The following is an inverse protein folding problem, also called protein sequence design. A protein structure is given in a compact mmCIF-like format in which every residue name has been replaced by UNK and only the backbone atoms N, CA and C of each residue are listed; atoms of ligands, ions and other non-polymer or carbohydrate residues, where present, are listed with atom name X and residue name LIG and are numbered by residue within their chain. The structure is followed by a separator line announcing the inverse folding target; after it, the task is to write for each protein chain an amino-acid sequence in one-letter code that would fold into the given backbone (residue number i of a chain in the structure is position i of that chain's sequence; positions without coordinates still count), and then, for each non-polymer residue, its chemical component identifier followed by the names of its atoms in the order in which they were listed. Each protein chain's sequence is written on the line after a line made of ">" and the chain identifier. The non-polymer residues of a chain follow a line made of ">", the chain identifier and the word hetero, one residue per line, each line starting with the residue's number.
data_IF_646724331525
#
_entry.id   IF_646724331525
#
_cell.length_a   1.000
_cell.length_b   1.000
_cell.length_c   1.000
_cell.angle_alpha   90.00
_cell.angle_beta   90.00
_cell.angle_gamma   90.00
#
_symmetry.space_group_name_H-M   'P 1'
#
loop_
_entity.id
_entity.type
_entity.pdbx_description
1 polymer ?
#
# COMPACT_ATOMS: atom_id res chain seq x y z
N UNK A 1 -1.68 -8.73 -10.14
CA UNK A 1 -2.84 -7.61 -10.71
C UNK A 1 -3.93 -8.23 -10.00
N UNK A 2 -3.81 -8.39 -7.92
CA UNK A 2 -5.26 -8.48 -7.42
C UNK A 2 -4.50 -7.95 -5.99
N UNK A 3 -3.29 -6.96 -5.83
CA UNK A 3 -2.90 -7.25 -4.28
C UNK A 3 -3.27 -6.69 -3.40
N UNK A 4 -3.75 -4.95 -3.91
CA UNK A 4 -5.15 -4.15 -3.31
C UNK A 4 -6.07 -4.95 -2.64
N UNK A 5 -7.03 -5.72 -2.46
CA UNK A 5 -7.77 -6.43 -2.06
C UNK A 5 -7.34 -7.28 -1.01
N UNK A 6 -5.63 -7.31 -0.84
CA UNK A 6 -5.65 -8.24 0.58
C UNK A 6 -5.47 -7.10 1.50
N UNK A 7 -4.76 -6.29 1.84
CA UNK A 7 -5.14 -4.88 2.78
C UNK A 7 -6.17 -4.09 3.34
N UNK A 8 -6.99 -4.32 1.96
CA UNK A 8 -8.41 -4.10 2.53
C UNK A 8 -9.24 -4.89 3.51
N UNK A 9 -9.04 -6.49 3.39
CA UNK A 9 -9.12 -6.98 3.92
C UNK A 9 -8.61 -7.08 5.52
N UNK A 10 -7.08 -6.68 5.50
CA UNK A 10 -6.63 -6.53 6.82
C UNK A 10 -6.69 -5.15 7.65
N UNK A 11 -7.52 -4.62 6.96
CA UNK A 11 -7.86 -3.34 7.27
C UNK A 11 -9.64 -3.38 7.63
N UNK A 12 -10.04 -4.68 7.79
CA UNK A 12 -11.62 -4.71 7.82
C UNK A 12 -12.20 -4.53 6.93
N UNK A 13 -12.08 -4.65 5.58
CA UNK A 13 -13.08 -4.56 4.37
C UNK A 13 -13.60 -5.77 4.22
N UNK A 14 -14.55 -6.21 4.98
CA UNK A 14 -15.02 -7.79 5.63
C UNK A 14 -16.01 -7.49 4.08
N UNK A 15 -16.44 -6.77 3.16
CA UNK A 15 -17.43 -6.86 2.41
C UNK A 15 -17.09 -7.22 1.34
N UNK A 16 -17.36 -8.61 0.51
CA UNK A 16 -17.26 -8.59 -1.05
C UNK A 16 -18.05 -7.39 -2.33
N UNK A 17 -17.68 -6.56 -2.07
CA UNK A 17 -17.93 -5.19 -2.62
C UNK A 17 -17.17 -4.39 -3.19
N UNK A 18 -16.54 -5.15 -4.42
CA UNK A 18 -15.38 -4.19 -5.31
C UNK A 18 -15.17 -5.24 -6.52
N UNK A 19 -15.34 -3.83 -7.37
CA UNK A 19 -15.20 -4.61 -9.06
C UNK A 19 -14.33 -3.31 -9.91
N UNK A 20 -13.97 -3.97 -10.98
CA UNK A 20 -13.16 -2.96 -11.76
C UNK A 20 -12.08 -3.44 -12.18
N UNK A 21 -11.96 -2.58 -13.48
CA UNK A 21 -11.01 -2.72 -14.36
C UNK A 21 -9.88 -1.82 -14.57
N UNK A 22 -8.06 -2.34 -14.46
CA UNK A 22 -6.90 -1.76 -13.81
C UNK A 22 -6.55 -2.20 -15.57
N UNK A 23 -5.49 -1.38 -15.44
CA UNK A 23 -4.68 -1.14 -16.59
C UNK A 23 -2.80 -0.52 -15.48
N UNK A 24 -2.10 -0.59 -16.79
CA UNK A 24 -0.82 -0.58 -16.09
C UNK A 24 -0.90 1.09 -15.64
N UNK A 25 -1.25 1.85 -15.90
CA UNK A 25 -1.38 3.56 -15.48
C UNK A 25 -2.72 2.96 -14.55
N UNK A 26 -2.63 2.48 -14.14
CA UNK A 26 -3.77 2.71 -12.82
C UNK A 26 -5.16 2.22 -13.37
N UNK A 27 -6.73 2.28 -12.18
CA UNK A 27 -7.75 2.10 -12.58
C UNK A 27 -8.20 2.81 -13.53
N UNK A 28 -9.23 2.11 -14.80
CA UNK A 28 -9.72 3.08 -15.84
C UNK A 28 -11.52 2.61 -15.56
N UNK A 29 -11.89 1.99 -14.75
CA UNK A 29 -13.65 1.94 -14.18
C UNK A 29 -13.24 1.17 -12.81
N UNK A 30 -13.73 1.35 -11.84
CA UNK A 30 -14.19 0.64 -10.67
C UNK A 30 -15.26 1.25 -9.60
N UNK A 31 -16.14 0.03 -9.38
CA UNK A 31 -17.00 0.48 -8.24
C UNK A 31 -16.96 -0.48 -6.82
N UNK A 32 -17.76 0.39 -5.68
CA UNK A 32 -17.18 -0.19 -4.50
C UNK A 32 -18.78 0.10 -3.87
N UNK A 33 -19.57 -0.95 -3.16
CA UNK A 33 -20.22 -0.08 -2.78
C UNK A 33 -20.80 -1.31 -2.06
N UNK A 34 -20.84 -1.44 -0.44
CA UNK A 34 -21.02 -2.43 0.19
C UNK A 34 -22.64 -1.86 0.98
N UNK A 35 -23.55 -0.98 0.70
CA UNK A 35 -24.89 -0.73 0.82
C UNK A 35 -26.18 -1.21 0.24
N UNK A 36 -25.64 -1.82 -1.48
CA UNK A 36 -26.54 -2.36 -2.36
C UNK A 36 -26.34 -3.42 -2.60
N UNK A 37 -27.30 -4.43 -2.54
CA UNK A 37 -27.32 -5.79 -3.48
C UNK A 37 -27.20 -5.82 -4.51
N UNK A 38 -27.36 -5.32 -5.38
CA UNK A 38 -27.80 -4.74 -6.61
C UNK A 38 -26.09 -5.20 -7.53
N UNK A 39 -26.36 -6.04 -7.99
CA UNK A 39 -24.88 -6.18 -9.75
C UNK A 39 -24.30 -4.77 -9.92
N UNK A 40 -23.51 -4.73 -10.56
CA UNK A 40 -22.97 -3.42 -11.34
C UNK A 40 -21.96 -3.67 -12.64
N UNK A 41 -22.72 -3.39 -13.79
CA UNK A 41 -21.71 -3.82 -14.82
C UNK A 41 -20.62 -2.71 -14.97
N UNK A 42 -19.99 -2.68 -15.45
CA UNK A 42 -18.34 -2.23 -15.64
C UNK A 42 -17.59 -2.16 -17.30
N UNK A 43 -17.94 -0.67 -18.26
CA UNK A 43 -17.41 -1.33 -19.28
C UNK A 43 -16.39 -0.28 -19.37
N UNK A 44 -15.12 -0.85 -20.04
CA UNK A 44 -13.98 0.25 -20.39
C UNK A 44 -13.21 -0.71 -21.88
N UNK A 45 -13.06 0.53 -22.56
CA UNK A 45 -11.88 0.11 -23.75
C UNK A 45 -10.57 -0.02 -23.01
N UNK A 46 -9.47 -0.86 -23.54
CA UNK A 46 -8.43 -0.93 -23.02
C UNK A 46 -7.30 -1.49 -24.14
N UNK A 47 -5.99 -0.69 -24.36
CA UNK A 47 -4.89 -0.66 -25.34
C UNK A 47 -4.68 -2.73 -24.85
N UNK A 48 -5.24 -3.46 -26.57
CA UNK A 48 -4.88 -4.56 -26.54
C UNK A 48 -3.43 -4.69 -26.25
N UNK A 49 -2.07 -4.08 -26.69
CA UNK A 49 -1.03 -4.31 -26.11
C UNK A 49 -0.38 -3.20 -25.80
N UNK A 50 -0.48 -3.12 -24.31
CA UNK A 50 0.13 -2.13 -23.31
C UNK A 50 1.17 -1.73 -23.37
N UNK A 51 2.56 -2.72 -23.38
CA UNK A 51 4.12 -2.54 -23.57
C UNK A 51 4.60 -1.79 -24.61
N UNK A 52 3.86 -1.84 -25.78
CA UNK A 52 3.77 -0.47 -27.02
C UNK A 52 3.76 0.98 -26.64
N UNK A 53 2.90 1.40 -25.87
CA UNK A 53 2.43 2.26 -25.14
C UNK A 53 3.42 3.32 -24.79
N UNK A 54 3.53 4.61 -25.36
CA UNK A 54 4.08 5.62 -24.22
C UNK A 54 4.44 6.02 -22.90
N UNK A 55 2.74 5.08 -22.46
CA UNK A 55 2.63 5.55 -21.45
C UNK A 55 2.90 3.95 -19.89
N UNK A 56 3.92 3.23 -21.32
CA UNK A 56 4.07 2.05 -20.53
C UNK A 56 5.20 2.56 -19.42
N UNK A 57 4.97 1.59 -18.26
CA UNK A 57 6.07 2.11 -16.80
C UNK A 57 7.07 1.45 -16.94
N UNK A 58 7.96 2.25 -17.27
CA UNK A 58 9.52 1.69 -16.88
C UNK A 58 10.01 0.82 -15.87
N UNK A 59 10.72 0.51 -15.79
CA UNK A 59 11.27 -0.52 -14.39
C UNK A 59 11.73 0.01 -13.20
N UNK A 60 10.85 0.28 -12.45
CA UNK A 60 11.20 0.72 -10.92
C UNK A 60 12.32 0.23 -10.63
N UNK A 61 13.50 0.73 -9.92
CA UNK A 61 14.15 0.46 -8.72
C UNK A 61 13.50 1.03 -7.17
N UNK A 62 12.76 0.09 -6.68
CA UNK A 62 12.01 0.36 -5.38
C UNK A 62 12.72 0.86 -4.57
N UNK A 63 14.44 -0.06 -4.11
CA UNK A 63 15.38 1.05 -3.28
C UNK A 63 15.70 1.96 -3.16
N UNK A 64 16.15 2.29 -4.46
CA UNK A 64 16.93 3.30 -4.81
C UNK A 64 16.66 4.32 -4.02
N UNK A 65 15.90 5.41 -3.95
CA UNK A 65 15.29 6.49 -3.35
C UNK A 65 16.02 6.25 -1.50
N UNK A 66 15.46 5.19 -1.37
CA UNK A 66 15.47 5.13 -0.10
C UNK A 66 16.87 4.83 0.80
N UNK A 67 17.57 4.39 -0.26
CA UNK A 67 19.19 3.99 0.56
C UNK A 67 20.23 5.36 0.02
N UNK A 68 19.75 6.36 -0.46
CA UNK A 68 20.26 7.40 -0.68
C UNK A 68 20.44 8.38 0.51
N UNK A 69 18.79 8.42 1.74
CA UNK A 69 18.48 9.03 2.48
C UNK A 69 19.62 8.44 4.16
N UNK A 70 20.77 9.86 4.01
CA UNK A 70 21.82 9.25 5.14
C UNK A 70 21.70 8.68 6.74
N UNK A 71 20.60 9.04 6.92
CA UNK A 71 19.50 8.44 8.29
C UNK A 71 18.46 8.93 8.76
N UNK A 72 17.59 8.42 9.64
CA UNK A 72 16.47 8.19 10.28
C UNK A 72 16.27 9.72 10.91
N UNK A 73 14.94 10.15 10.60
CA UNK A 73 14.64 11.22 11.64
C UNK A 73 14.82 10.37 13.27
N UNK A 74 15.11 10.86 14.79
CA UNK A 74 15.96 10.44 15.94
C UNK A 74 14.41 10.24 16.58
N UNK A 75 14.78 9.24 17.01
CA UNK A 75 13.96 9.05 18.84
C UNK A 75 12.49 10.02 18.91
N UNK A 76 11.90 9.54 18.03
CA UNK A 76 9.78 10.37 18.78
C UNK A 76 9.53 8.60 19.07
N UNK A 77 8.66 8.85 20.02
CA UNK A 77 7.78 8.20 19.96
C UNK A 77 7.04 6.85 19.35
N UNK A 78 8.02 5.76 18.77
CA UNK A 78 7.51 4.85 18.51
C UNK A 78 6.18 3.56 19.12
N UNK A 79 5.54 2.83 18.63
CA UNK A 79 4.64 2.05 19.16
C UNK A 79 4.59 1.07 18.02
N UNK A 80 4.13 -0.24 18.66
CA UNK A 80 4.00 -1.23 17.73
C UNK A 80 2.14 -1.81 17.68
N UNK A 81 1.57 -2.67 16.62
CA UNK A 81 0.45 -2.83 16.42
C UNK A 81 0.29 -3.73 15.43
N UNK A 82 -0.91 -4.84 15.81
CA UNK A 82 -1.22 -6.10 15.17
C UNK A 82 -2.33 -5.29 14.09
N UNK A 83 -1.78 -5.66 12.95
CA UNK A 83 -2.61 -5.16 11.57
C UNK A 83 -2.48 -6.50 10.60
N UNK A 84 -3.80 -7.42 11.01
CA UNK A 84 -3.84 -8.17 9.83
C UNK A 84 -2.98 -9.42 10.36
N UNK A 85 -3.13 -9.63 11.76
CA UNK A 85 -1.88 -10.77 12.36
C UNK A 85 -0.66 -10.04 12.12
N UNK A 86 0.31 -9.55 12.09
CA UNK A 86 1.11 -8.95 11.62
C UNK A 86 1.59 -7.92 12.54
N UNK A 87 2.68 -7.67 13.54
CA UNK A 87 3.12 -6.71 13.95
C UNK A 87 4.30 -6.04 13.40
N UNK A 88 3.37 -4.95 12.95
CA UNK A 88 4.06 -3.59 12.77
C UNK A 88 4.44 -2.54 13.52
N UNK A 89 5.17 -1.87 13.41
CA UNK A 89 5.96 -0.55 13.98
C UNK A 89 5.64 0.77 13.36
N UNK A 90 5.04 1.46 14.20
CA UNK A 90 4.43 3.34 14.24
C UNK A 90 4.98 4.21 14.22
N UNK A 91 5.43 5.52 13.46
CA UNK A 91 5.16 6.84 14.15
C UNK A 91 4.30 7.41 13.43
N UNK A 92 4.01 8.59 14.84
CA UNK A 92 2.78 9.63 14.72
C UNK A 92 3.54 10.48 13.78
N UNK A 93 2.31 11.00 13.04
CA UNK A 93 3.03 12.69 12.21
C UNK A 93 2.22 13.84 12.98
N UNK A 94 3.00 13.85 13.88
CA UNK A 94 2.90 15.20 15.16
C UNK A 94 2.59 16.54 14.38
N UNK A 95 2.99 16.60 13.34
CA UNK A 95 3.07 18.25 12.61
C UNK A 95 2.45 18.20 11.22
N UNK A 96 1.91 19.34 10.79
CA UNK A 96 1.14 19.31 9.08
C UNK A 96 2.28 19.45 8.34
N UNK A 97 3.39 19.32 8.43
CA UNK A 97 4.66 19.64 7.66
C UNK A 97 5.62 18.03 8.16
N UNK A 98 6.36 17.66 7.61
CA UNK A 98 7.62 16.56 7.78
C UNK A 98 8.21 15.68 7.11
N UNK A 99 9.01 15.21 7.62
CA UNK A 99 9.70 14.36 7.22
C UNK A 99 9.93 12.72 8.22
N UNK A 100 9.80 11.78 8.39
CA UNK A 100 9.73 10.91 9.07
C UNK A 100 10.27 9.45 8.12
N UNK A 101 10.43 8.57 9.11
CA UNK A 101 11.01 7.45 8.90
C UNK A 101 11.09 5.90 9.88
N UNK A 102 10.67 5.21 9.34
CA UNK A 102 10.14 3.85 10.16
C UNK A 102 10.88 2.61 10.06
N UNK A 103 11.62 1.97 10.43
CA UNK A 103 12.17 0.54 10.25
C UNK A 103 11.66 -0.47 10.92
N UNK A 104 11.90 -1.55 10.34
CA UNK A 104 11.57 -3.32 10.71
C UNK A 104 12.27 -4.16 10.43
N UNK A 105 13.18 -4.71 10.91
CA UNK A 105 14.13 -5.52 10.51
C UNK A 105 14.32 -4.61 9.04
N UNK A 106 14.62 -5.08 7.92
CA UNK A 106 15.53 -4.69 7.05
C UNK A 106 15.11 -3.87 6.09
N UNK A 107 13.87 -3.40 6.51
CA UNK A 107 13.07 -2.42 5.65
C UNK A 107 13.34 -1.24 6.67
N UNK A 108 13.23 -0.28 5.69
CA UNK A 108 13.56 1.05 6.44
C UNK A 108 12.32 1.86 5.50
N UNK A 109 11.06 2.79 6.29
CA UNK A 109 10.03 2.93 5.37
C UNK A 109 10.31 4.76 5.39
N UNK A 110 10.36 5.78 4.48
CA UNK A 110 10.36 7.21 4.38
C UNK A 110 9.34 7.56 3.98
N UNK A 111 8.51 8.78 4.87
CA UNK A 111 7.61 9.39 4.74
C UNK A 111 8.15 10.95 4.21
N UNK A 112 7.92 11.57 3.05
CA UNK A 112 7.84 13.47 3.02
C UNK A 112 6.48 13.47 3.33
N UNK A 113 6.07 14.63 3.99
CA UNK A 113 4.21 14.87 3.81
C UNK A 113 3.92 16.56 4.12
N UNK A 114 3.19 16.87 3.08
CA UNK A 114 2.79 18.12 3.64
C UNK A 114 1.00 18.36 3.80
N UNK A 115 0.33 18.58 4.53
CA UNK A 115 -1.03 18.25 4.91
C UNK A 115 -1.51 19.79 4.58
N UNK A 116 -2.58 20.27 4.04
CA UNK A 116 -3.23 21.56 3.29
C UNK A 116 -3.90 22.04 5.25
N UNK A 117 -4.65 20.98 6.10
CA UNK A 117 -5.17 21.15 7.06
C UNK A 117 -5.20 20.27 7.98
N UNK A 118 -4.23 19.97 9.28
CA UNK A 118 -4.36 19.19 9.88
C UNK A 118 -5.42 19.02 10.81
N UNK A 119 -6.36 17.70 10.70
CA UNK A 119 -8.02 18.07 11.71
C UNK A 119 -6.93 17.28 13.15
N UNK A 120 -7.72 17.86 13.97
CA UNK A 120 -7.07 17.75 15.39
C UNK A 120 -7.66 16.32 15.77
N UNK A 121 -8.56 15.98 14.95
CA UNK A 121 -9.20 14.48 15.46
C UNK A 121 -8.66 13.60 14.41
N UNK A 122 -7.96 14.08 13.42
CA UNK A 122 -7.57 12.91 12.48
C UNK A 122 -5.98 12.57 12.62
N UNK A 123 -5.19 11.47 13.41
CA UNK A 123 -4.46 11.15 13.60
C UNK A 123 -3.72 10.59 12.64
N UNK A 124 -2.29 10.30 12.14
CA UNK A 124 -2.03 9.31 10.66
C UNK A 124 -1.01 9.14 11.29
N UNK A 125 -0.44 7.77 11.03
CA UNK A 125 0.91 7.38 11.21
C UNK A 125 1.76 6.81 10.51
N UNK A 126 2.97 6.41 10.22
CA UNK A 126 4.03 5.63 9.28
C UNK A 126 4.19 4.27 9.95
N UNK A 127 3.48 3.51 8.99
CA UNK A 127 4.22 1.94 10.23
C UNK A 127 5.07 1.08 8.78
N UNK A 128 5.95 0.35 9.28
CA UNK A 128 6.53 -0.68 8.63
C UNK A 128 6.34 -1.98 9.40
N UNK A 129 6.42 -3.26 7.88
CA UNK A 129 6.24 -4.69 8.47
C UNK A 129 7.85 -5.25 7.33
N UNK A 130 8.38 -5.51 8.11
CA UNK A 130 9.05 -6.39 7.39
C UNK A 130 9.36 -8.10 7.87
N UNK A 131 8.67 -9.11 7.24
CA UNK A 131 8.38 -10.12 8.19
C UNK A 131 7.44 -11.62 7.45
N UNK A 132 7.38 -12.52 8.01
CA UNK A 132 6.33 -13.66 7.45
C UNK A 132 5.28 -13.00 7.98
N UNK A 133 4.25 -13.34 7.27
CA UNK A 133 2.52 -13.58 7.69
C UNK A 133 1.96 -15.57 7.46
N UNK A 134 1.28 -15.62 8.33
CA UNK A 134 1.68 -17.03 8.43
C UNK A 134 -0.05 -17.44 9.22
N UNK A 135 -0.99 -16.50 9.04
CA UNK A 135 -2.64 -16.70 9.37
C UNK A 135 -3.37 -16.74 8.10
N UNK A 136 -3.86 -17.45 7.39
CA UNK A 136 -4.61 -17.45 6.28
C UNK A 136 -3.84 -17.83 5.13
N UNK A 137 -2.42 -18.32 5.40
CA UNK A 137 -1.43 -18.63 4.33
C UNK A 137 -0.19 -18.23 4.61
N UNK A 138 0.73 -18.56 4.12
CA UNK A 138 2.58 -18.35 5.07
C UNK A 138 3.11 -17.47 3.50
N UNK A 139 3.45 -16.69 3.80
CA UNK A 139 3.98 -15.41 2.80
C UNK A 139 4.66 -14.24 3.22
N UNK A 140 6.27 -14.03 2.94
CA UNK A 140 6.80 -12.89 3.20
C UNK A 140 6.52 -11.76 2.65
N UNK A 141 6.02 -10.89 3.42
CA UNK A 141 5.98 -9.18 3.10
C UNK A 141 6.86 -8.25 3.61
N UNK A 142 6.78 -7.21 3.14
CA UNK A 142 7.51 -5.88 3.28
C UNK A 142 6.29 -4.88 2.71
N UNK A 143 5.83 -4.13 3.73
CA UNK A 143 5.05 -3.07 3.85
C UNK A 143 5.59 -1.56 4.56
N UNK A 144 5.23 -0.51 3.81
CA UNK A 144 5.22 0.91 3.87
C UNK A 144 4.08 1.15 4.09
N UNK A 145 3.66 1.86 4.77
CA UNK A 145 1.81 2.20 4.87
C UNK A 145 2.06 3.62 5.58
N UNK A 146 1.81 4.68 5.56
CA UNK A 146 0.88 5.91 5.47
C UNK A 146 -0.56 5.56 5.98
N UNK A 147 -1.09 5.82 7.09
CA UNK A 147 -2.55 5.02 7.50
C UNK A 147 -3.13 6.19 8.46
N UNK A 148 -4.72 6.43 8.47
CA UNK A 148 -5.20 7.40 9.20
C UNK A 148 -6.03 5.86 10.14
N UNK A 149 -5.78 6.82 11.32
CA UNK A 149 -6.27 6.00 12.72
C UNK A 149 -7.46 6.30 12.69
N UNK A 150 -8.38 5.53 13.75
CA UNK A 150 -9.95 5.97 13.63
C UNK A 150 -10.31 6.97 14.57
N UNK A 151 -9.90 7.07 15.68
CA UNK A 151 -9.64 8.14 16.62
C UNK A 151 -8.08 8.74 16.83
N UNK A 152 -8.21 9.55 18.04
CA UNK A 152 -6.99 10.50 18.62
C UNK A 152 -6.11 9.72 19.27
N UNK A 153 -6.25 8.40 20.08
CA UNK A 153 -5.65 7.24 20.13
C UNK A 153 -5.01 6.14 19.45
N UNK A 154 -3.69 6.63 19.33
CA UNK A 154 -2.18 5.79 18.98
C UNK A 154 -2.84 4.06 18.50
N UNK A 155 -3.46 3.67 19.54
CA UNK A 155 -3.95 2.38 19.84
C UNK A 155 -5.14 1.98 18.78
N UNK A 156 -6.15 2.94 17.92
CA UNK A 156 -6.62 2.67 17.37
C UNK A 156 -6.46 2.49 15.65
N UNK A 157 -5.48 2.80 15.25
CA UNK A 157 -4.36 3.11 14.21
C UNK A 157 -4.18 1.55 13.46
N UNK A 158 -5.02 0.21 14.62
CA UNK A 158 -4.60 -1.00 13.98
C UNK A 158 -5.95 -1.23 13.74
N UNK A 159 -7.50 -0.49 13.74
CA UNK A 159 -8.48 -0.85 13.46
C UNK A 159 -8.68 -0.62 11.78
N UNK A 160 -10.38 -1.21 11.03
CA UNK A 160 -10.52 -0.31 10.09
C UNK A 160 -10.90 0.83 10.08
N UNK A 161 -10.39 1.71 9.11
CA UNK A 161 -10.85 3.21 9.11
C UNK A 161 -11.90 3.37 7.37
N UNK A 162 -13.22 4.17 7.29
CA UNK A 162 -13.39 4.65 5.77
C UNK A 162 -13.45 5.71 5.75
N UNK A 163 -13.40 6.77 6.68
CA UNK A 163 -13.55 8.12 6.24
C UNK A 163 -12.48 8.93 7.60
N UNK A 164 -11.90 10.01 6.37
CA UNK A 164 -10.63 11.11 6.84
C UNK A 164 -11.24 12.50 6.39
N UNK A 165 -10.86 13.24 6.79
CA UNK A 165 -11.21 14.73 7.10
C UNK A 165 -9.77 15.70 6.56
N UNK A 166 -8.58 15.21 6.99
CA UNK A 166 -7.58 15.72 6.59
C UNK A 166 -7.24 15.63 5.02
N UNK A 167 -7.12 17.03 4.59
CA UNK A 167 -6.66 17.13 3.24
C UNK A 167 -5.07 17.22 2.93
N UNK A 168 -4.68 16.30 2.04
CA UNK A 168 -2.99 15.95 2.39
C UNK A 168 -2.94 17.02 0.80
N UNK A 169 -1.78 17.91 1.06
CA UNK A 169 -0.85 18.58 -0.36
C UNK A 169 -0.28 17.94 -0.52
N UNK A 170 0.87 16.83 -0.20
CA UNK A 170 1.80 16.37 -0.65
C UNK A 170 2.05 15.27 0.10
N UNK A 171 2.39 13.86 -0.07
CA UNK A 171 2.64 12.90 0.24
C UNK A 171 3.90 11.99 -0.41
N UNK A 172 5.51 11.32 -0.22
CA UNK A 172 6.47 11.05 -0.80
C UNK A 172 6.64 9.61 -0.54
N UNK A 173 6.36 8.55 -0.38
CA UNK A 173 6.55 7.12 0.11
C UNK A 173 7.46 6.32 -0.33
N UNK A 174 8.45 6.17 0.20
CA UNK A 174 9.81 4.98 -0.25
C UNK A 174 9.92 3.49 0.82
N UNK A 175 10.67 2.50 0.32
CA UNK A 175 11.05 2.06 1.25
C UNK A 175 12.28 1.02 0.62
N UNK A 176 13.20 0.90 1.48
CA UNK A 176 14.68 -0.33 1.41
C UNK A 176 14.04 -1.40 1.23
N UNK A 177 12.92 -1.68 0.17
CA UNK A 177 12.36 -2.81 -0.34
C UNK A 177 13.66 -3.75 -0.84
N UNK A 178 13.82 -5.41 -0.29
CA UNK A 178 14.58 -6.66 -0.82
C UNK A 178 14.08 -7.25 -1.89
N UNK A 179 12.90 -6.93 -2.35
CA UNK A 179 12.47 -7.06 -3.95
C UNK A 179 12.04 -6.36 -4.67
N UNK A 180 11.89 -6.57 -5.88
CA UNK A 180 11.87 -5.79 -7.33
C UNK A 180 9.77 -6.02 -7.03
N UNK A 181 9.27 -6.60 -6.40
CA UNK A 181 7.57 -7.06 -6.94
C UNK A 181 6.94 -6.34 -5.14
N UNK A 182 7.00 -5.13 -5.70
CA UNK A 182 6.34 -3.90 -5.05
C UNK A 182 5.04 -3.11 -5.88
N UNK A 183 3.91 -3.21 -4.68
CA UNK A 183 2.35 -2.75 -5.34
C UNK A 183 1.91 -1.56 -5.00
N UNK A 184 2.01 -0.68 -5.10
CA UNK A 184 1.14 1.00 -4.99
C UNK A 184 -0.19 1.02 -4.42
N UNK A 185 -0.34 1.59 -4.11
CA UNK A 185 -1.82 1.54 -2.99
C UNK A 185 -1.84 2.76 -2.53
N UNK A 186 -3.31 3.50 -3.18
CA UNK A 186 -3.46 4.96 -2.86
C UNK A 186 -5.25 4.65 -2.56
N UNK A 187 -5.65 4.76 -1.39
CA UNK A 187 -7.38 4.92 -0.87
C UNK A 187 -7.52 6.30 -0.68
N UNK A 188 -8.60 6.80 -1.03
CA UNK A 188 -9.11 7.96 -0.35
C UNK A 188 -10.51 7.61 0.39
N UNK A 189 -10.77 8.62 1.33
CA UNK A 189 -12.22 8.86 2.37
C UNK A 189 -13.15 8.10 1.64
N UNK A 190 -13.74 7.03 2.23
CA UNK A 190 -14.86 6.59 1.17
C UNK A 190 -14.46 5.57 0.35
N UNK A 191 -13.74 4.66 0.44
CA UNK A 191 -12.71 3.85 0.03
C UNK A 191 -12.68 3.92 -1.45
N UNK A 192 -12.23 4.87 -1.50
CA UNK A 192 -12.38 5.54 -3.20
C UNK A 192 -10.24 5.27 -3.63
N UNK A 193 -10.45 5.22 -5.26
CA UNK A 193 -9.42 5.02 -5.62
C UNK A 193 -9.07 6.27 -6.01
N UNK A 194 -7.42 6.62 -6.30
CA UNK A 194 -7.15 8.16 -6.53
C UNK A 194 -6.35 7.46 -8.04
N UNK A 195 -7.21 7.70 -8.96
CA UNK A 195 -6.64 7.77 -10.48
C UNK A 195 -6.24 8.72 -10.69
N UNK A 196 -4.75 8.97 -11.34
CA UNK A 196 -4.42 9.94 -11.95
C UNK A 196 -3.91 10.65 -10.77
N UNK A 197 -4.20 10.60 -9.28
CA UNK A 197 -3.71 11.58 -8.65
C UNK A 197 -2.26 11.37 -7.72
N UNK A 198 -1.52 10.01 -7.84
CA UNK A 198 -0.29 9.52 -7.49
C UNK A 198 0.39 8.80 -8.88
N UNK A 199 1.67 8.93 -8.62
CA UNK A 199 2.80 8.42 -9.17
C UNK A 199 3.55 7.90 -8.87
N UNK A 200 4.21 6.76 -9.22
CA UNK A 200 5.29 5.75 -9.05
C UNK A 200 6.65 6.34 -9.69
N UNK A 201 7.54 6.47 -9.35
CA UNK A 201 8.75 7.59 -9.94
C UNK A 201 9.70 6.05 -9.73
N UNK A 202 11.12 6.53 -10.82
CA UNK A 202 11.80 5.05 -11.49
C UNK A 202 12.36 4.72 -10.28
N UNK A 203 12.81 5.69 -9.16
CA UNK A 203 13.59 5.62 -8.39
C UNK A 203 13.02 4.88 -7.16
N UNK A 204 11.34 4.59 -7.22
CA UNK A 204 10.96 4.08 -5.82
C UNK A 204 9.83 4.98 -4.91
N UNK A 205 10.02 5.97 -5.11
CA UNK A 205 8.98 6.85 -4.52
C UNK A 205 7.44 6.90 -5.28
N UNK A 206 6.58 6.56 -3.99
CA UNK A 206 5.17 6.72 -4.67
C UNK A 206 4.89 8.51 -3.92
N UNK A 207 4.00 9.12 -5.25
CA UNK A 207 4.21 10.37 -4.58
C UNK A 207 2.66 11.00 -4.98
N UNK A 208 2.22 12.09 -4.53
CA UNK A 208 1.08 12.96 -5.55
C UNK A 208 1.74 13.93 -6.35
N UNK A 209 0.78 14.08 -6.97
CA UNK A 209 1.13 14.78 -8.61
C UNK A 209 0.47 16.49 -8.09
N UNK A 210 -0.37 16.80 -7.36
CA UNK A 210 -0.80 17.80 -7.44
C UNK A 210 -1.94 17.49 -5.51
N UNK A 211 -2.35 18.96 -5.12
CA UNK A 211 -3.36 18.49 -4.32
C UNK A 211 -4.12 17.76 -3.98
N UNK A 212 -4.82 16.95 -3.75
CA UNK A 212 -5.24 15.63 -3.53
C UNK A 212 -6.72 16.26 -3.49
N UNK A 213 -7.70 15.80 -4.53
CA UNK A 213 -9.21 16.14 -4.02
C UNK A 213 -9.92 15.85 -3.10
N UNK A 214 -9.41 15.03 -2.59
CA UNK A 214 -10.03 14.35 -1.32
C UNK A 214 -8.74 13.26 -0.22
N UNK A 215 -9.42 13.56 0.65
CA UNK A 215 -8.70 12.87 2.16
C UNK A 215 -8.35 11.82 2.02
N UNK A 216 -6.96 11.79 2.21
CA UNK A 216 -5.64 10.60 2.03
C UNK A 216 -6.90 9.96 3.20
N UNK A 217 -6.74 8.20 3.19
CA UNK A 217 -7.28 7.13 4.16
C UNK A 217 -5.61 6.50 3.95
N UNK A 218 -5.43 6.23 3.12
CA UNK A 218 -4.37 5.30 3.44
C UNK A 218 -3.08 4.87 2.08
N UNK A 219 -1.90 4.97 2.18
CA UNK A 219 -0.92 5.02 0.96
C UNK A 219 -0.24 4.30 1.10
N UNK A 220 0.03 3.02 0.50
CA UNK A 220 0.83 1.63 1.24
C UNK A 220 2.12 1.42 -0.63
N UNK A 221 3.16 0.87 0.42
CA UNK A 221 3.80 0.08 -0.90
C UNK A 221 3.90 -0.99 -0.30
N UNK A 222 2.93 -2.35 -1.13
CA UNK A 222 3.10 -3.40 -0.15
C UNK A 222 4.63 -4.45 -1.12
N UNK A 223 5.13 -4.56 -0.69
CA UNK A 223 6.72 -6.25 -1.36
C UNK A 223 6.25 -7.34 -1.04
N UNK A 224 6.24 -7.98 -2.27
CA UNK A 224 6.21 -9.76 -1.90
C UNK A 224 7.15 -10.21 -1.72
N UNK A 225 7.78 -10.51 -0.99
CA UNK A 225 9.69 -11.22 -1.11
C UNK A 225 9.44 -13.20 -1.31
N UNK A 226 9.30 -13.56 -2.54
CA UNK A 226 8.58 -14.99 -2.78
C UNK A 226 9.56 -15.84 -2.62
N UNK A 227 10.89 -15.67 -2.57
CA UNK A 227 12.10 -16.24 -1.91
C UNK A 227 12.55 -16.28 -1.00
N UNK A 228 11.79 -15.56 0.14
CA UNK A 228 11.86 -15.63 1.39
C UNK A 228 10.09 -16.29 1.99
N UNK A 229 9.65 -16.63 1.42
CA UNK A 229 8.42 -17.59 1.44
C UNK A 229 8.91 -19.51 1.94
N UNK A 230 8.28 -19.69 2.79
CA UNK A 230 8.64 -20.62 3.63
C UNK A 230 8.90 -22.04 2.44
N UNK A 231 9.55 -22.87 2.25
CA UNK A 231 9.74 -23.81 1.07
C UNK A 231 8.55 -24.69 1.32
N UNK A 232 7.61 -24.47 0.17
CA UNK A 232 6.13 -25.42 0.25
C UNK A 232 6.91 -26.72 0.09
N UNK A 233 6.38 -27.83 1.37
CA UNK A 233 6.78 -29.01 0.90
C UNK A 233 5.78 -29.34 -0.22
N UNK A 234 6.38 -29.07 -1.59
CA UNK A 234 5.65 -30.24 -2.85
C UNK A 234 5.94 -31.78 -1.81
N UNK A 235 5.01 -32.27 -1.34
CA UNK A 235 4.59 -33.39 -2.11
C UNK A 235 4.13 -33.68 -3.02
N UNK A 236 5.41 -33.78 -3.94
CA UNK A 236 6.13 -34.60 -5.15
C UNK A 236 4.52 -35.42 -5.30
N UNK A 237 3.60 -35.73 -6.05
CA UNK A 237 2.62 -35.98 -6.51
C UNK A 237 3.35 -36.53 -7.92
N UNK A 238 3.89 -37.60 -8.16
CA UNK A 238 4.40 -37.93 -9.53
C UNK A 238 3.60 -37.96 -10.59
N UNK A 239 4.18 -36.43 -11.33
CA UNK A 239 3.56 -36.00 -12.41
C UNK A 239 4.47 -36.72 -13.42
N UNK A 240 3.13 -37.93 -14.28
CA UNK A 240 3.33 -38.59 -15.56
C UNK A 240 4.33 -37.61 -16.62
N UNK A 241 5.05 -37.79 -16.79
CA UNK A 241 5.99 -37.66 -18.21
C UNK A 241 5.39 -37.88 -19.36
N UNK A 242 4.46 -36.98 -20.14
CA UNK A 242 4.36 -37.51 -21.95
C UNK A 242 5.60 -37.29 -22.45
N UNK A 243 6.71 -38.40 -22.08
CA UNK A 243 7.33 -38.27 -23.40
C UNK A 243 6.69 -38.39 -25.07
N UNK A 244 7.01 -37.43 -25.73
CA UNK A 244 6.83 -37.60 -27.60
C UNK A 244 7.91 -38.63 -28.14
N UNK A 245 7.34 -39.78 -28.84
CA UNK A 245 8.36 -40.37 -29.58
C UNK A 245 7.90 -39.87 -31.23
#
# INVERSE_FOLDING_TARGET
>A
KSTGLRLLKAFGCSVLAGSGIYASDGPKAYFYNTEMENGHLLVRELTSCPYFSPDYPIAVNWKLSASRIEQLPSNKHYFSGVIYYNLFFFTELTEPEGNCAICHQDLCCHLSYKMVEKQKDDVYVLGAFGGPHVVEGEYYLQICTLLKCKSTDPETCKQPVETAQTKSEMFSLSGTFGTNYVFPEVLYSGVQLAPRESEVLTDGCLITQTSTSKTVLIVTLLGRWYEKDSPHTEQISSACFCTTN
#
